data_IF_871558247093
#
_entry.id   IF_871558247093
#
_cell.length_a   1.000
_cell.length_b   1.000
_cell.length_c   1.000
_cell.angle_alpha   90.00
_cell.angle_beta   90.00
_cell.angle_gamma   90.00
#
_symmetry.space_group_name_H-M   'P 1'
#
loop_
_entity.id
_entity.type
_entity.pdbx_description
1 polymer ?
#
# COMPACT_ATOMS: atom_id res chain seq x y z
N UNK A 1 8.86 -14.16 25.58
CA UNK A 1 9.43 -13.11 25.06
C UNK A 1 9.94 -13.38 23.58
N UNK A 2 10.70 -13.69 23.15
CA UNK A 2 11.41 -13.85 21.93
C UNK A 2 10.25 -14.00 20.77
N UNK A 3 9.52 -15.41 21.14
CA UNK A 3 8.00 -15.42 20.16
C UNK A 3 7.38 -14.44 19.98
N UNK A 4 7.01 -13.49 20.85
CA UNK A 4 5.79 -12.90 20.90
C UNK A 4 6.44 -11.34 20.05
N UNK A 5 7.82 -11.02 19.90
CA UNK A 5 8.63 -10.06 19.62
C UNK A 5 8.47 -10.12 18.40
N UNK A 6 8.61 -11.73 17.94
CA UNK A 6 8.73 -12.28 16.85
C UNK A 6 7.24 -11.97 15.53
N UNK A 7 6.33 -12.53 16.40
CA UNK A 7 5.00 -12.34 16.06
C UNK A 7 4.53 -10.49 15.82
N UNK A 8 4.80 -10.22 16.81
CA UNK A 8 4.39 -8.84 16.14
C UNK A 8 5.20 -8.12 15.11
N UNK A 9 6.54 -8.63 15.10
CA UNK A 9 7.18 -8.04 13.95
C UNK A 9 6.60 -8.12 12.69
N UNK A 10 6.65 -9.42 12.39
CA UNK A 10 5.48 -10.02 11.37
C UNK A 10 3.96 -9.37 11.38
N UNK A 11 3.53 -9.06 12.41
CA UNK A 11 2.20 -8.60 12.36
C UNK A 11 2.63 -6.98 11.46
N UNK A 12 3.36 -6.42 12.06
CA UNK A 12 3.50 -4.92 11.36
C UNK A 12 4.04 -4.91 9.93
N UNK A 13 5.15 -5.87 9.97
CA UNK A 13 5.58 -5.83 8.43
C UNK A 13 4.59 -6.93 7.02
N UNK A 14 3.49 -7.54 7.79
CA UNK A 14 2.50 -8.38 6.84
C UNK A 14 1.98 -7.14 6.48
N UNK A 15 1.10 -6.11 7.51
CA UNK A 15 0.45 -4.74 7.11
C UNK A 15 1.53 -4.06 6.34
N UNK A 16 2.89 -3.46 6.73
CA UNK A 16 3.71 -2.65 5.50
C UNK A 16 3.58 -3.21 4.30
N UNK A 17 3.46 -4.83 4.42
CA UNK A 17 3.86 -5.31 3.27
C UNK A 17 2.41 -5.41 2.47
N UNK A 18 2.05 -4.61 2.02
CA UNK A 18 0.71 -4.28 0.98
C UNK A 18 1.10 -4.75 -0.79
N UNK A 19 0.16 -3.82 -1.12
CA UNK A 19 0.14 -4.24 -2.38
C UNK A 19 1.12 -2.94 -3.39
N UNK A 20 1.09 -2.31 -2.06
CA UNK A 20 2.14 -0.97 -2.53
C UNK A 20 3.23 -1.14 -2.88
N UNK A 21 3.96 -1.97 -2.46
CA UNK A 21 5.77 -2.46 -2.20
C UNK A 21 5.74 -2.59 -3.86
N UNK A 22 4.36 -3.54 -4.67
CA UNK A 22 5.11 -4.25 -5.79
C UNK A 22 4.51 -3.04 -6.67
N UNK A 23 3.10 -2.47 -6.30
CA UNK A 23 3.00 -1.60 -7.36
C UNK A 23 3.20 0.25 -7.60
N UNK A 24 4.03 0.34 -6.67
CA UNK A 24 4.65 1.77 -6.64
C UNK A 24 6.15 1.74 -5.68
N UNK A 25 6.50 1.55 -5.30
CA UNK A 25 8.37 0.97 -4.87
C UNK A 25 8.88 1.01 -6.34
N UNK A 26 8.58 -0.05 -6.58
CA UNK A 26 9.52 -0.34 -7.73
C UNK A 26 9.78 0.34 -8.72
N UNK A 27 8.83 1.14 -9.34
CA UNK A 27 9.10 2.61 -9.97
C UNK A 27 10.70 3.40 -9.58
N UNK A 28 10.20 3.70 -8.35
CA UNK A 28 11.30 4.43 -8.18
C UNK A 28 12.58 3.75 -7.90
N UNK A 29 12.57 3.02 -7.42
CA UNK A 29 14.02 2.07 -7.48
C UNK A 29 14.75 2.27 -9.11
N UNK A 30 13.85 1.74 -10.01
CA UNK A 30 14.11 1.58 -11.18
C UNK A 30 14.81 2.60 -11.53
N UNK A 31 13.63 3.85 -11.74
CA UNK A 31 13.85 5.29 -11.93
C UNK A 31 15.16 5.91 -11.47
N UNK A 32 15.34 5.51 -10.12
CA UNK A 32 16.47 6.42 -9.42
C UNK A 32 17.89 5.62 -8.61
N UNK A 33 17.34 5.20 -8.71
CA UNK A 33 18.75 3.37 -8.21
C UNK A 33 18.63 3.66 -6.81
N UNK A 34 19.72 3.68 -6.43
CA UNK A 34 20.58 3.35 -5.12
C UNK A 34 20.43 4.79 -4.91
N UNK A 35 20.36 5.97 -5.17
CA UNK A 35 19.76 7.74 -4.39
C UNK A 35 18.41 7.58 -3.94
N UNK A 36 17.70 6.48 -5.22
CA UNK A 36 16.18 6.48 -4.50
C UNK A 36 15.97 6.13 -3.13
N UNK A 37 16.76 4.83 -3.55
CA UNK A 37 16.57 4.23 -2.40
C UNK A 37 17.11 5.04 -1.14
N UNK A 38 18.09 5.07 -1.19
CA UNK A 38 19.08 6.01 -0.13
C UNK A 38 18.13 7.63 0.76
N UNK A 39 17.49 8.24 -0.59
CA UNK A 39 16.30 9.03 -0.33
C UNK A 39 14.91 8.64 0.32
N UNK A 40 14.56 7.57 -0.33
CA UNK A 40 13.37 6.51 0.29
C UNK A 40 13.67 6.28 2.31
N UNK A 41 14.87 6.22 2.42
CA UNK A 41 15.35 6.11 4.15
C UNK A 41 14.71 7.20 5.08
N UNK A 42 14.68 8.06 4.34
CA UNK A 42 14.23 9.57 5.37
C UNK A 42 12.95 8.97 5.65
N UNK A 43 12.00 9.47 4.58
CA UNK A 43 10.22 9.03 5.19
C UNK A 43 10.16 7.59 5.59
N UNK A 44 10.70 6.25 5.84
CA UNK A 44 10.78 5.31 5.97
C UNK A 44 11.40 5.66 8.03
N UNK A 45 12.43 5.86 8.25
CA UNK A 45 12.71 6.60 9.24
C UNK A 45 11.82 7.58 10.29
N UNK A 46 10.88 8.68 8.83
CA UNK A 46 9.71 9.13 10.05
C UNK A 46 8.92 8.41 10.11
N UNK A 47 8.47 7.22 9.01
CA UNK A 47 6.79 6.45 9.43
C UNK A 47 7.50 5.48 10.73
N UNK A 48 8.63 4.59 10.50
CA UNK A 48 8.67 4.09 12.07
C UNK A 48 8.75 4.95 13.55
N UNK A 49 9.36 6.31 13.21
CA UNK A 49 9.39 7.25 14.23
C UNK A 49 7.83 7.37 14.72
N UNK A 50 6.85 7.93 13.74
CA UNK A 50 5.44 7.72 14.28
C UNK A 50 4.86 6.14 14.48
N UNK A 51 5.02 4.83 13.87
CA UNK A 51 4.56 3.92 14.19
C UNK A 51 5.08 3.52 15.67
N UNK A 52 6.56 3.86 15.80
CA UNK A 52 6.89 3.68 16.86
C UNK A 52 5.98 4.35 18.76
N UNK A 53 5.62 5.80 18.02
CA UNK A 53 5.08 6.73 19.31
C UNK A 53 3.65 6.79 19.51
N UNK A 54 3.09 5.93 18.08
CA UNK A 54 1.77 5.37 18.53
C UNK A 54 1.20 4.72 18.88
N UNK A 55 2.09 3.67 18.64
CA UNK A 55 1.70 2.05 19.15
C UNK A 55 2.29 2.48 20.87
N UNK A 56 3.42 3.13 21.32
CA UNK A 56 3.82 3.16 22.23
C UNK A 56 3.06 4.14 23.02
N UNK A 57 2.21 4.83 22.83
CA UNK A 57 1.37 6.12 23.45
C UNK A 57 0.36 5.13 24.37
N UNK A 58 -0.67 4.27 23.27
CA UNK A 58 -1.69 3.10 23.43
C UNK A 58 -0.94 2.07 25.01
N UNK A 59 0.33 1.81 24.19
CA UNK A 59 0.39 1.05 24.75
C UNK A 59 1.21 0.86 26.56
N UNK A 60 1.31 2.51 26.21
CA UNK A 60 2.05 2.62 27.99
C UNK A 60 0.65 3.35 28.80
N UNK A 61 -0.03 3.88 28.37
CA UNK A 61 -1.61 3.87 28.68
C UNK A 61 -2.71 3.01 28.72
N UNK A 62 -2.44 1.89 28.61
CA UNK A 62 -3.16 0.82 27.95
C UNK A 62 -5.14 0.89 28.01
N UNK A 63 -4.51 2.97 27.53
CA UNK A 63 -5.90 3.01 26.81
C UNK A 63 -6.39 2.26 25.43
N UNK A 64 -7.64 2.22 24.82
CA UNK A 64 -7.77 1.84 23.99
C UNK A 64 -8.41 3.23 22.80
N UNK A 65 -7.86 3.34 21.52
CA UNK A 65 -7.43 4.07 21.08
C UNK A 65 -8.90 5.31 20.92
N UNK A 66 -10.09 5.14 20.96
CA UNK A 66 -11.24 5.87 21.49
C UNK A 66 -10.95 6.52 23.08
N UNK A 67 -10.35 5.59 23.69
CA UNK A 67 -10.11 6.33 25.42
C UNK A 67 -9.39 7.69 24.99
N UNK A 68 -8.15 7.22 24.35
CA UNK A 68 -6.74 7.97 24.31
C UNK A 68 -7.31 9.20 23.46
N UNK A 69 -7.93 9.00 22.58
CA UNK A 69 -8.33 10.11 21.81
C UNK A 69 -9.76 11.23 22.28
N UNK A 70 -10.16 10.78 23.17
CA UNK A 70 -11.22 11.16 24.40
C UNK A 70 -10.65 11.44 25.30
N UNK A 71 -10.02 11.09 25.66
CA UNK A 71 -9.42 11.68 27.64
C UNK A 71 -8.40 12.32 27.35
N UNK A 72 -7.42 11.76 26.69
CA UNK A 72 -6.31 12.08 26.75
C UNK A 72 -5.84 13.22 25.79
N UNK A 73 -6.07 13.31 24.95
CA UNK A 73 -5.56 14.25 23.32
C UNK A 73 -6.91 15.16 23.05
N UNK A 74 -8.15 14.73 23.33
CA UNK A 74 -9.47 15.55 22.99
C UNK A 74 -9.53 15.69 21.86
N UNK A 75 -9.75 15.02 21.04
CA UNK A 75 -9.28 14.61 19.68
C UNK A 75 -10.72 13.59 18.94
N UNK A 76 -11.82 13.19 19.49
CA UNK A 76 -12.26 12.58 19.12
C UNK A 76 -12.76 12.27 17.21
N UNK A 77 -12.51 13.68 17.34
CA UNK A 77 -13.11 14.00 15.31
C UNK A 77 -12.14 13.24 14.43
N UNK A 78 -10.70 12.99 15.02
CA UNK A 78 -10.14 12.65 14.33
C UNK A 78 -10.18 11.00 14.24
N UNK A 79 -10.88 10.27 15.19
CA UNK A 79 -11.22 8.86 14.60
C UNK A 79 -12.24 8.64 13.19
N UNK A 80 -13.19 9.44 13.11
CA UNK A 80 -14.02 9.50 12.00
C UNK A 80 -12.82 9.87 10.77
N UNK A 81 -11.86 10.46 10.90
CA UNK A 81 -11.04 10.61 9.46
C UNK A 81 -10.40 9.37 9.25
N UNK A 82 -9.49 9.11 9.98
CA UNK A 82 -8.91 7.82 10.33
C UNK A 82 -9.58 6.59 9.78
N UNK A 83 -10.89 6.36 10.33
CA UNK A 83 -11.46 5.67 10.03
C UNK A 83 -12.18 5.85 8.14
N UNK A 84 -12.55 6.47 8.18
CA UNK A 84 -13.06 6.94 6.52
C UNK A 84 -11.38 6.58 5.88
N UNK A 85 -10.63 6.98 6.03
CA UNK A 85 -9.00 6.57 4.67
C UNK A 85 -9.02 5.39 5.25
N UNK A 86 -9.00 4.62 6.44
CA UNK A 86 -8.62 3.21 6.21
C UNK A 86 -9.96 2.12 5.54
N UNK A 87 -11.19 3.37 5.36
CA UNK A 87 -12.18 2.39 4.52
C UNK A 87 -11.97 2.64 2.98
N UNK A 88 -11.54 3.77 2.74
CA UNK A 88 -11.12 4.07 1.45
C UNK A 88 -9.62 2.82 1.35
N UNK A 89 -8.40 2.87 1.68
CA UNK A 89 -7.18 2.22 1.73
C UNK A 89 -7.48 0.80 1.57
N UNK A 90 -8.94 0.43 2.65
CA UNK A 90 -9.50 -1.22 2.31
C UNK A 90 -9.95 -1.41 0.75
N UNK A 91 -11.38 -0.29 0.43
CA UNK A 91 -11.48 -0.49 -0.90
C UNK A 91 -10.52 -0.18 -2.06
N UNK A 92 -9.71 0.44 -1.70
CA UNK A 92 -8.36 0.15 -3.31
C UNK A 92 -7.74 -1.04 -3.07
N UNK A 93 -7.52 -1.39 -1.74
CA UNK A 93 -6.43 -2.73 -1.43
C UNK A 93 -7.16 -3.96 -2.10
N UNK A 94 -8.35 -4.26 -1.98
CA UNK A 94 -9.83 -5.28 -2.35
C UNK A 94 -9.48 -5.09 -3.83
N UNK A 95 -9.51 -3.52 -4.35
CA UNK A 95 -10.27 -3.73 -5.88
C UNK A 95 -8.65 -4.49 -6.77
N UNK A 96 -7.35 -4.09 -6.13
CA UNK A 96 -6.37 -4.13 -7.18
C UNK A 96 -5.80 -5.72 -6.68
N UNK A 97 -5.93 -6.07 -5.39
CA UNK A 97 -6.27 -7.49 -5.16
C UNK A 97 -6.95 -8.22 -6.01
N UNK A 98 -7.94 -8.09 -6.03
CA UNK A 98 -9.07 -9.07 -7.02
C UNK A 98 -8.46 -8.58 -8.38
N UNK A 99 -8.28 -7.46 -8.61
CA UNK A 99 -7.61 -7.35 -10.27
C UNK A 99 -6.64 -8.36 -10.95
N UNK A 100 -5.54 -8.90 -9.20
CA UNK A 100 -4.71 -9.90 -10.06
C UNK A 100 -4.94 -11.21 -10.08
N UNK A 101 -6.53 -11.75 -9.37
CA UNK A 101 -6.94 -12.59 -9.58
C UNK A 101 -7.13 -13.03 -11.10
N UNK A 102 -8.02 -12.14 -11.48
CA UNK A 102 -8.33 -11.35 -12.97
C UNK A 102 -7.50 -11.73 -13.82
N UNK A 103 -6.12 -11.67 -13.69
CA UNK A 103 -5.35 -11.83 -14.49
C UNK A 103 -4.92 -13.00 -14.62
N UNK A 104 -4.67 -13.61 -13.20
CA UNK A 104 -4.38 -15.29 -13.03
C UNK A 104 -5.61 -15.68 -13.25
N UNK A 105 -6.86 -15.87 -13.63
CA UNK A 105 -8.26 -16.92 -14.58
C UNK A 105 -7.96 -16.39 -15.95
N UNK A 106 -7.22 -15.48 -16.14
CA UNK A 106 -7.76 -14.81 -17.93
C UNK A 106 -9.34 -14.40 -17.36
N UNK A 107 -10.04 -14.06 -17.35
CA UNK A 107 -11.47 -13.68 -17.41
C UNK A 107 -11.53 -12.37 -17.48
N UNK A 108 -12.31 -11.59 -17.70
CA UNK A 108 -12.76 -9.85 -17.86
C UNK A 108 -12.50 -9.32 -16.89
N UNK A 109 -12.27 -8.13 -16.74
CA UNK A 109 -12.19 -7.27 -15.79
C UNK A 109 -13.79 -6.78 -15.28
N UNK A 110 -14.49 -7.23 -15.80
CA UNK A 110 -16.29 -7.52 -15.13
C UNK A 110 -16.14 -8.28 -14.08
N UNK A 111 -15.80 -9.37 -13.56
CA UNK A 111 -15.40 -10.10 -12.74
C UNK A 111 -14.65 -9.29 -11.54
N UNK A 112 -13.82 -8.16 -11.56
CA UNK A 112 -13.17 -8.12 -10.29
C UNK A 112 -14.45 -7.53 -9.17
N UNK A 113 -15.42 -6.93 -9.46
CA UNK A 113 -16.51 -6.68 -7.96
C UNK A 113 -16.43 -8.54 -7.32
N UNK A 114 -16.94 -9.39 -8.31
CA UNK A 114 -17.29 -10.56 -7.78
C UNK A 114 -16.18 -11.26 -6.67
N UNK A 115 -15.21 -11.16 -7.55
CA UNK A 115 -13.80 -11.64 -6.73
C UNK A 115 -13.42 -10.42 -5.27
N UNK A 116 -13.53 -9.11 -5.61
CA UNK A 116 -13.21 -8.69 -4.38
C UNK A 116 -14.44 -8.84 -3.25
N UNK A 117 -15.68 -8.97 -3.53
CA UNK A 117 -16.34 -9.66 -2.59
C UNK A 117 -16.20 -10.79 -2.03
N UNK A 118 -16.01 -11.68 -2.83
CA UNK A 118 -15.05 -13.04 -2.35
C UNK A 118 -13.82 -12.69 -1.34
N UNK A 119 -12.84 -11.98 -2.05
CA UNK A 119 -11.69 -11.46 -1.01
C UNK A 119 -12.57 -11.23 0.14
N UNK A 120 -13.23 -10.29 0.33
CA UNK A 120 -13.16 -9.48 1.89
C UNK A 120 -14.21 -10.44 2.29
N UNK A 121 -14.82 -11.44 1.96
CA UNK A 121 -15.76 -12.60 2.65
C UNK A 121 -14.50 -13.73 3.49
N UNK A 122 -13.60 -13.95 2.36
CA UNK A 122 -12.54 -14.80 2.56
C UNK A 122 -11.72 -14.28 3.99
N UNK A 123 -11.42 -12.91 3.93
CA UNK A 123 -10.92 -12.14 5.27
C UNK A 123 -11.69 -12.46 6.27
N UNK A 124 -13.26 -12.41 6.07
CA UNK A 124 -13.95 -12.29 7.62
C UNK A 124 -13.96 -13.43 7.62
N UNK A 125 -14.03 -14.74 7.24
CA UNK A 125 -14.39 -16.32 7.39
C UNK A 125 -12.98 -16.77 8.40
N UNK A 126 -11.76 -15.85 7.51
CA UNK A 126 -10.46 -16.50 8.23
C UNK A 126 -10.19 -15.20 9.58
N UNK A 127 -10.83 -13.67 9.95
CA UNK A 127 -10.79 -13.42 11.00
C UNK A 127 -11.78 -14.09 12.05
N UNK A 128 -13.10 -14.71 12.10
CA UNK A 128 -13.89 -15.50 12.30
C UNK A 128 -12.86 -16.50 13.03
N UNK A 129 -12.42 -17.29 12.00
CA UNK A 129 -12.24 -18.33 12.48
C UNK A 129 -11.10 -18.40 13.33
N UNK A 130 -10.57 -17.54 13.59
CA UNK A 130 -9.41 -17.28 14.54
C UNK A 130 -10.13 -17.03 16.02
N UNK A 131 -11.00 -17.25 16.51
CA UNK A 131 -12.15 -17.10 17.58
C UNK A 131 -10.66 -16.34 18.54
N UNK A 132 -10.62 -14.94 18.63
CA UNK A 132 -10.10 -14.35 19.68
C UNK A 132 -8.26 -14.21 19.47
N UNK A 133 -7.44 -15.24 18.60
CA UNK A 133 -6.32 -15.27 18.18
C UNK A 133 -6.21 -15.10 17.09
N UNK A 134 -6.96 -13.43 16.65
CA UNK A 134 -6.64 -12.89 15.40
C UNK A 134 -5.05 -12.10 15.48
N UNK A 135 -4.48 -11.74 16.31
CA UNK A 135 -3.54 -11.37 15.76
C UNK A 135 -2.20 -12.27 15.41
N UNK A 136 -2.24 -13.29 16.80
CA UNK A 136 -1.38 -14.23 15.86
C UNK A 136 -1.51 -15.09 14.70
N UNK A 137 -2.74 -15.25 14.47
CA UNK A 137 -3.56 -16.00 12.70
C UNK A 137 -2.67 -14.80 11.86
N UNK A 138 -2.41 -13.29 12.06
CA UNK A 138 -2.47 -12.29 11.11
C UNK A 138 -1.06 -12.58 11.33
N UNK A 139 0.00 -12.81 12.22
CA UNK A 139 1.26 -13.02 12.15
C UNK A 139 1.61 -14.12 11.26
N UNK A 140 1.20 -15.33 11.33
CA UNK A 140 1.37 -16.60 10.85
C UNK A 140 1.31 -16.67 9.18
N UNK A 141 0.13 -15.71 9.04
CA UNK A 141 -0.32 -15.39 7.48
C UNK A 141 0.85 -14.41 6.86
N UNK A 142 0.91 -13.41 7.41
CA UNK A 142 1.97 -12.60 7.25
C UNK A 142 3.49 -13.14 7.31
N UNK A 143 4.27 -14.18 7.80
CA UNK A 143 5.14 -14.70 7.51
C UNK A 143 5.23 -16.40 6.16
N UNK A 144 4.09 -16.11 6.39
CA UNK A 144 3.86 -17.65 4.90
C UNK A 144 3.49 -16.70 3.23
N UNK A 145 3.34 -15.41 3.49
CA UNK A 145 3.09 -14.26 2.19
C UNK A 145 4.43 -13.49 2.33
N UNK A 146 5.02 -13.33 3.18
CA UNK A 146 6.83 -12.58 3.10
C UNK A 146 7.27 -13.89 2.31
N UNK A 147 7.34 -15.26 3.23
CA UNK A 147 8.12 -16.30 2.12
C UNK A 147 8.00 -16.51 0.82
N UNK A 148 6.73 -16.52 0.97
CA UNK A 148 5.84 -16.35 -0.92
C UNK A 148 6.37 -15.64 -1.58
N UNK A 149 6.24 -14.30 -0.99
CA UNK A 149 7.22 -12.65 -1.62
C UNK A 149 8.69 -13.27 -2.51
N UNK A 150 9.30 -13.93 -1.75
CA UNK A 150 10.45 -14.06 -1.49
C UNK A 150 11.00 -15.12 -2.82
N UNK A 151 10.23 -16.15 -2.56
CA UNK A 151 10.21 -17.18 -3.18
C UNK A 151 9.80 -17.06 -4.75
N UNK A 152 8.76 -15.99 -4.72
CA UNK A 152 8.26 -15.83 -6.07
C UNK A 152 9.42 -15.21 -7.07
N UNK A 153 10.06 -14.02 -5.92
CA UNK A 153 11.25 -12.80 -6.90
C UNK A 153 12.26 -13.61 -6.97
N UNK A 154 12.53 -15.15 -6.63
CA UNK A 154 13.87 -15.82 -6.69
C UNK A 154 13.08 -16.42 -8.48
N UNK A 155 12.16 -17.01 -8.37
CA UNK A 155 11.23 -17.74 -9.21
C UNK A 155 10.64 -17.30 -10.51
N UNK A 156 10.83 -15.91 -10.39
CA UNK A 156 10.56 -15.00 -11.27
C UNK A 156 11.55 -14.46 -12.10
N UNK A 157 13.00 -14.56 -11.65
CA UNK A 157 14.13 -14.35 -11.69
C UNK A 157 14.35 -15.15 -12.90
N UNK A 158 14.59 -16.73 -12.45
CA UNK A 158 15.37 -18.01 -12.77
C UNK A 158 14.13 -18.00 -14.37
N UNK A 159 13.03 -17.65 -13.86
CA UNK A 159 11.92 -18.08 -15.44
C UNK A 159 12.45 -16.65 -16.17
N UNK A 160 12.47 -15.43 -15.53
CA UNK A 160 12.81 -14.86 -16.77
C UNK A 160 14.40 -14.32 -17.44
N UNK A 161 15.01 -15.13 -16.73
CA UNK A 161 16.60 -15.65 -17.46
C UNK A 161 16.47 -16.69 -18.47
N UNK A 162 16.04 -17.38 -18.22
CA UNK A 162 15.32 -18.76 -19.08
C UNK A 162 14.54 -18.36 -20.15
N UNK A 163 14.03 -17.61 -20.29
CA UNK A 163 12.50 -17.27 -21.16
C UNK A 163 13.41 -15.88 -22.22
N UNK A 164 13.59 -14.80 -21.60
CA UNK A 164 14.55 -13.96 -22.58
C UNK A 164 15.39 -14.10 -23.17
N UNK A 165 15.32 -13.91 -24.33
CA UNK A 165 16.67 -14.68 -25.31
C UNK A 165 17.07 -13.59 -26.59
N UNK A 166 15.79 -12.68 -26.76
CA UNK A 166 16.16 -11.41 -27.59
C UNK A 166 17.21 -10.80 -27.20
N UNK A 167 17.98 -10.50 -28.11
CA UNK A 167 19.53 -9.36 -27.35
C UNK A 167 18.74 -8.24 -27.15
N UNK A 168 17.75 -6.97 -27.43
CA UNK A 168 17.20 -6.30 -27.31
C UNK A 168 16.55 -6.06 -25.97
N UNK A 169 15.41 -7.54 -25.70
CA UNK A 169 14.85 -7.65 -24.30
C UNK A 169 16.19 -8.17 -23.64
N UNK A 170 17.18 -8.90 -23.67
CA UNK A 170 18.48 -9.03 -22.75
C UNK A 170 18.53 -7.86 -22.68
N UNK A 171 19.12 -6.63 -23.10
CA UNK A 171 19.51 -5.39 -22.91
C UNK A 171 18.55 -4.69 -22.00
N UNK A 172 17.37 -4.21 -22.75
CA UNK A 172 16.22 -3.72 -21.80
C UNK A 172 16.21 -4.04 -20.14
N UNK A 173 15.74 -5.91 -20.18
CA UNK A 173 15.99 -6.30 -18.67
C UNK A 173 17.70 -5.96 -17.59
N UNK A 174 18.44 -6.51 -18.16
CA UNK A 174 19.86 -6.23 -17.96
C UNK A 174 20.24 -4.10 -17.75
N UNK A 175 19.27 -3.33 -18.46
CA UNK A 175 19.52 -1.83 -17.67
C UNK A 175 18.16 -1.80 -16.61
N UNK A 176 17.27 -2.61 -16.49
CA UNK A 176 16.36 -2.43 -15.50
C UNK A 176 16.87 -2.65 -14.24
N UNK A 177 17.26 -3.70 -14.41
CA UNK A 177 18.13 -4.42 -13.13
C UNK A 177 19.15 -4.09 -13.01
N UNK A 178 20.13 -3.26 -13.49
CA UNK A 178 20.78 -2.39 -13.03
C UNK A 178 21.00 -1.34 -12.66
N UNK A 179 20.20 -0.34 -13.17
CA UNK A 179 19.56 0.68 -12.58
C UNK A 179 19.33 0.65 -11.28
N UNK A 180 18.36 -0.14 -10.62
CA UNK A 180 18.19 -0.57 -9.09
C UNK A 180 19.26 -0.61 -8.63
N UNK A 181 20.14 -0.80 -8.83
CA UNK A 181 21.80 -1.22 -7.96
C UNK A 181 22.95 -0.15 -8.58
N UNK A 182 22.32 0.78 -9.20
CA UNK A 182 23.29 2.08 -9.99
C UNK A 182 22.88 3.17 -9.15
N UNK A 183 24.50 4.38 -9.14
CA UNK A 183 23.79 5.73 -8.77
C UNK A 183 23.62 6.54 -9.98
N UNK A 184 23.77 6.46 -11.03
CA UNK A 184 23.70 7.16 -12.30
C UNK A 184 22.83 8.19 -12.36
N UNK A 185 21.53 7.33 -12.01
CA UNK A 185 20.06 8.18 -12.00
C UNK A 185 19.83 9.69 -11.68
N UNK A 186 19.39 10.37 -12.47
CA UNK A 186 18.74 11.51 -11.94
C UNK A 186 17.72 11.73 -11.08
N UNK A 187 17.86 12.49 -10.12
CA UNK A 187 16.64 12.88 -8.95
C UNK A 187 16.07 13.90 -10.12
N UNK A 188 14.43 13.60 -9.80
CA UNK A 188 14.04 14.95 -9.71
C UNK A 188 12.71 15.24 -8.46
N UNK A 189 12.87 16.63 -8.66
CA UNK A 189 11.81 16.84 -7.48
C UNK A 189 10.61 16.40 -6.99
N UNK A 190 9.38 16.37 -8.07
CA UNK A 190 8.03 16.36 -8.30
C UNK A 190 8.46 14.32 -8.15
N UNK A 191 9.29 13.39 -8.50
CA UNK A 191 9.28 12.26 -8.42
C UNK A 191 9.82 11.66 -7.11
N UNK A 192 11.02 12.36 -6.74
CA UNK A 192 11.60 12.73 -4.60
C UNK A 192 9.76 12.99 -4.09
N UNK A 193 8.78 14.00 -4.75
CA UNK A 193 8.28 14.23 -3.52
C UNK A 193 7.38 12.74 -3.44
N UNK A 194 6.69 12.46 -4.78
CA UNK A 194 5.85 10.97 -4.77
C UNK A 194 6.77 10.02 -4.11
N UNK A 195 7.52 9.55 -4.36
CA UNK A 195 8.14 8.63 -4.19
C UNK A 195 8.62 8.66 -2.13
N UNK A 196 8.47 9.61 -1.62
CA UNK A 196 8.25 10.36 0.09
C UNK A 196 6.67 9.43 0.12
N UNK A 197 6.03 10.32 -0.13
CA UNK A 197 4.28 9.89 -0.26
C UNK A 197 4.16 8.64 -0.09
N UNK A 198 4.55 7.68 -1.23
CA UNK A 198 4.25 6.59 -1.14
C UNK A 198 5.02 5.22 -0.70
N UNK A 199 6.19 6.26 0.11
CA UNK A 199 7.22 5.30 1.20
C UNK A 199 5.82 5.49 2.61
N UNK A 200 5.46 6.70 2.91
CA UNK A 200 4.56 6.67 3.63
C UNK A 200 3.21 5.88 3.73
N UNK A 201 2.63 5.77 2.85
CA UNK A 201 1.45 5.31 2.50
C UNK A 201 1.49 3.39 2.36
N UNK A 202 2.86 3.27 2.07
CA UNK A 202 3.32 1.91 2.11
C UNK A 202 3.52 1.77 3.55
N UNK A 203 4.04 2.34 4.45
CA UNK A 203 3.91 2.02 5.87
C UNK A 203 2.50 2.16 6.67
N UNK A 204 1.60 2.31 5.78
CA UNK A 204 -0.01 2.28 6.01
C UNK A 204 -0.22 3.31 7.32
N UNK A 205 0.49 4.34 7.46
CA UNK A 205 -0.23 5.18 8.22
C UNK A 205 -1.71 6.20 7.61
N UNK A 206 -2.20 6.84 8.59
CA UNK A 206 -2.95 7.64 8.29
C UNK A 206 -4.47 6.90 8.77
N UNK A 207 -4.35 5.37 9.39
CA UNK A 207 -5.52 4.68 9.26
C UNK A 207 -5.47 4.23 10.86
N UNK A 208 -4.88 4.95 11.47
CA UNK A 208 -5.46 4.27 13.08
C UNK A 208 -4.54 3.09 13.71
N UNK A 209 -4.28 2.53 12.67
CA UNK A 209 -3.79 0.98 12.85
C UNK A 209 -2.70 0.64 13.82
N UNK A 210 -1.54 1.79 13.91
CA UNK A 210 -0.47 1.41 15.32
C UNK A 210 -0.84 2.01 16.61
N UNK A 211 -1.69 2.68 16.62
CA UNK A 211 -2.67 3.18 17.62
C UNK A 211 -2.86 1.58 18.71
N UNK A 212 -3.75 0.91 17.54
CA UNK A 212 -4.71 -0.38 17.67
C UNK A 212 -3.82 -1.36 18.25
N UNK A 213 -2.52 -1.57 17.22
CA UNK A 213 -1.77 -2.31 17.15
C UNK A 213 -0.90 -2.34 18.88
N UNK A 214 -0.59 -0.63 19.34
CA UNK A 214 -0.27 -0.39 20.62
C UNK A 214 -1.20 -0.93 21.98
N UNK A 215 -2.33 -0.95 21.87
CA UNK A 215 -3.14 -1.26 23.37
C UNK A 215 -3.12 -2.74 23.10
N UNK A 216 -3.07 -3.57 22.17
CA UNK A 216 -2.53 -5.11 22.33
C UNK A 216 -1.42 -5.31 22.41
N UNK A 217 -0.16 -4.51 22.40
CA UNK A 217 1.20 -4.63 22.57
C UNK A 217 1.22 -5.24 24.18
N UNK A 218 2.18 -6.49 24.25
CA UNK A 218 2.59 -6.76 26.16
C UNK A 218 3.42 -5.48 26.26
N UNK A 219 3.26 -5.12 27.92
CA UNK A 219 4.53 -3.63 28.10
C UNK A 219 5.85 -4.16 28.31
N UNK A 220 6.37 -5.33 28.56
CA UNK A 220 7.77 -6.54 28.03
C UNK A 220 8.25 -6.25 26.63
N UNK A 221 7.37 -5.73 25.83
CA UNK A 221 7.24 -5.82 24.76
C UNK A 221 8.18 -4.62 23.75
N UNK A 222 9.85 -5.00 23.61
CA UNK A 222 10.77 -3.73 23.08
C UNK A 222 10.21 -3.79 21.54
N UNK A 223 9.24 -2.15 21.70
CA UNK A 223 8.59 -2.06 20.30
C UNK A 223 10.17 -1.69 19.28
N UNK A 224 11.04 -0.89 20.04
CA UNK A 224 12.41 -0.54 19.23
C UNK A 224 13.03 -1.45 18.38
N UNK A 225 13.47 -2.99 18.65
CA UNK A 225 13.65 -3.80 18.62
C UNK A 225 12.67 -4.63 17.69
N UNK A 226 11.78 -4.77 17.58
CA UNK A 226 10.96 -5.16 16.46
C UNK A 226 10.10 -3.96 15.70
N UNK A 227 9.94 -2.88 15.15
CA UNK A 227 10.63 -1.96 14.33
C UNK A 227 11.47 -1.89 13.65
N UNK A 228 13.32 -2.20 14.42
CA UNK A 228 14.17 -2.19 13.19
C UNK A 228 14.17 -3.87 12.71
N UNK A 229 13.46 -5.03 12.80
CA UNK A 229 13.38 -5.83 12.29
C UNK A 229 12.50 -5.94 11.17
N UNK A 230 11.07 -5.04 11.51
CA UNK A 230 10.12 -4.21 10.61
C UNK A 230 11.06 -3.45 9.49
N UNK A 231 11.93 -3.27 9.84
CA UNK A 231 12.70 -2.24 8.50
C UNK A 231 13.43 -2.94 7.56
N UNK A 232 14.02 -3.90 8.36
CA UNK A 232 15.55 -4.58 7.80
C UNK A 232 14.43 -5.41 6.71
N UNK A 233 13.14 -6.00 6.89
CA UNK A 233 12.52 -6.85 6.47
C UNK A 233 11.53 -6.26 5.03
N UNK A 234 11.50 -4.68 5.29
CA UNK A 234 10.76 -3.63 4.49
C UNK A 234 12.29 -3.54 3.28
N UNK A 235 12.78 -3.67 3.62
CA UNK A 235 14.16 -3.13 3.01
C UNK A 235 14.31 -4.33 1.88
N UNK A 236 14.61 -5.53 2.58
CA UNK A 236 14.83 -6.92 1.93
C UNK A 236 13.51 -6.85 0.75
N UNK A 237 12.26 -6.67 1.05
CA UNK A 237 10.94 -6.75 0.45
C UNK A 237 10.76 -6.48 -0.76
N UNK A 238 11.46 -4.76 -0.43
CA UNK A 238 11.06 -3.37 -1.50
C UNK A 238 11.83 -4.14 -2.51
N UNK A 239 13.13 -4.57 -2.32
CA UNK A 239 14.33 -4.81 -3.43
C UNK A 239 13.76 -6.13 -4.07
N UNK A 240 13.28 -7.08 -3.60
CA UNK A 240 13.05 -8.36 -3.61
C UNK A 240 11.46 -8.08 -4.85
N UNK A 241 10.71 -6.63 -4.31
CA UNK A 241 9.60 -6.67 -5.27
C UNK A 241 10.10 -5.82 -6.71
N UNK A 242 11.14 -5.32 -6.58
CA UNK A 242 11.61 -4.10 -7.65
C UNK A 242 12.63 -5.50 -8.35
N UNK A 243 13.58 -6.52 -8.27
CA UNK A 243 13.74 -7.47 -8.76
C UNK A 243 12.71 -7.91 -9.37
N UNK A 244 11.61 -8.11 -9.10
CA UNK A 244 10.46 -9.20 -9.50
C UNK A 244 9.92 -8.61 -10.67
N UNK A 245 9.60 -6.61 -10.85
CA UNK A 245 9.01 -6.06 -11.44
C UNK A 245 10.51 -5.97 -12.72
N UNK A 246 11.50 -5.75 -12.49
CA UNK A 246 12.42 -5.02 -13.76
C UNK A 246 12.45 -6.67 -14.54
N UNK A 247 12.93 -8.22 -13.86
CA UNK A 247 13.08 -9.47 -14.33
C UNK A 247 11.85 -9.15 -14.93
N UNK A 248 10.34 -8.88 -15.11
CA UNK A 248 9.16 -9.29 -15.91
C UNK A 248 8.98 -8.29 -16.77
N UNK A 249 9.40 -7.05 -16.88
CA UNK A 249 10.02 -5.74 -17.78
C UNK A 249 10.44 -6.28 -18.93
N UNK A 250 11.67 -6.81 -18.83
CA UNK A 250 12.41 -7.83 -19.74
C UNK A 250 11.54 -9.05 -20.33
N UNK A 251 11.05 -9.72 -19.71
CA UNK A 251 10.17 -10.81 -20.35
C UNK A 251 8.27 -10.06 -20.85
N UNK A 252 8.61 -9.41 -20.36
CA UNK A 252 7.04 -8.26 -21.12
C UNK A 252 7.36 -7.34 -22.68
N UNK A 253 8.97 -7.06 -22.88
CA UNK A 253 9.41 -6.51 -23.78
C UNK A 253 9.51 -7.46 -25.29
N UNK A 254 9.86 -9.05 -24.49
CA UNK A 254 9.97 -9.90 -25.33
C UNK A 254 8.43 -10.25 -25.94
N UNK A 255 7.49 -10.24 -25.40
CA UNK A 255 6.60 -10.47 -25.52
C UNK A 255 5.75 -9.60 -26.46
N UNK A 256 5.82 -8.67 -26.60
CA UNK A 256 5.78 -7.45 -27.47
C UNK A 256 6.02 -7.73 -28.70
N UNK A 257 7.63 -7.80 -29.12
CA UNK A 257 8.05 -8.04 -29.85
C UNK A 257 7.50 -9.21 -30.74
N UNK A 258 7.24 -10.52 -30.05
CA UNK A 258 6.69 -11.68 -30.63
C UNK A 258 5.39 -11.65 -31.15
N UNK A 259 5.08 -10.48 -30.55
CA UNK A 259 3.29 -10.57 -30.64
C UNK A 259 3.79 -9.41 -31.76
N UNK A 260 4.03 -8.16 -31.76
CA UNK A 260 4.52 -7.28 -33.27
C UNK A 260 4.68 -8.34 -34.25
N UNK A 261 5.41 -9.54 -33.91
CA UNK A 261 5.79 -10.05 -35.53
C UNK A 261 4.77 -11.20 -35.73
N UNK A 262 4.09 -11.79 -35.06
CA UNK A 262 3.03 -12.59 -35.59
C UNK A 262 1.92 -11.82 -36.67
N UNK A 263 1.53 -12.53 -37.31
CA UNK A 263 0.44 -12.24 -38.90
C UNK A 263 -0.72 -12.84 -38.20
N UNK A 264 -0.67 -13.59 -37.18
CA UNK A 264 -2.13 -14.59 -36.96
C UNK A 264 -2.17 -12.54 -35.84
N UNK A 265 -2.31 -11.89 -35.33
CA UNK A 265 -2.36 -11.23 -34.56
C UNK A 265 -3.10 -10.24 -34.95
N UNK A 266 -4.36 -9.96 -35.09
CA UNK A 266 -5.31 -8.65 -35.62
C UNK A 266 -4.47 -6.99 -35.43
N UNK A 267 -3.94 -6.21 -36.13
CA UNK A 267 -3.55 -5.02 -36.44
C UNK A 267 -4.02 -4.22 -34.84
N UNK A 268 -5.56 -3.98 -34.64
CA UNK A 268 -5.81 -3.51 -33.33
C UNK A 268 -5.60 -3.76 -32.05
N UNK A 269 -5.35 -5.55 -32.21
CA UNK A 269 -4.80 -5.75 -31.10
C UNK A 269 -3.10 -5.87 -30.81
N UNK A 270 -2.55 -5.84 -31.86
CA UNK A 270 -0.45 -5.50 -31.66
C UNK A 270 -0.81 -3.87 -31.85
N UNK A 271 -1.34 -3.03 -32.01
CA UNK A 271 -1.86 -1.41 -31.50
C UNK A 271 -1.77 -1.38 -30.05
N UNK A 272 -2.46 -2.46 -29.56
CA UNK A 272 -2.81 -2.34 -28.16
C UNK A 272 -1.59 -2.71 -27.04
N UNK A 273 -1.47 -3.99 -27.67
CA UNK A 273 0.01 -4.17 -27.09
C UNK A 273 1.06 -3.42 -26.68
N UNK A 274 1.24 -2.75 -28.43
CA UNK A 274 2.29 -1.69 -28.22
C UNK A 274 2.10 -0.60 -27.29
N UNK A 275 1.43 -0.19 -26.99
CA UNK A 275 0.55 1.28 -26.24
C UNK A 275 1.06 1.12 -24.78
N UNK A 276 0.39 -0.52 -24.28
CA UNK A 276 1.08 -0.99 -23.08
C UNK A 276 2.23 -1.10 -22.84
N UNK A 277 2.86 -1.57 -23.98
CA UNK A 277 4.51 -1.74 -23.68
C UNK A 277 4.77 0.07 -23.63
N UNK A 278 4.73 0.98 -24.83
CA UNK A 278 5.16 2.00 -24.39
C UNK A 278 4.96 2.63 -23.01
N UNK A 279 3.42 2.58 -22.42
CA UNK A 279 3.22 2.74 -20.73
C UNK A 279 4.21 2.49 -19.81
N UNK A 280 4.41 0.87 -20.33
CA UNK A 280 5.87 0.44 -19.41
C UNK A 280 7.22 0.64 -19.38
N UNK A 281 7.78 1.29 -20.47
CA UNK A 281 8.55 1.85 -21.02
C UNK A 281 8.54 3.52 -20.57
N UNK A 282 7.93 4.12 -20.13
CA UNK A 282 7.72 5.43 -19.36
C UNK A 282 7.90 5.32 -18.07
N UNK A 283 7.43 4.39 -17.79
CA UNK A 283 7.43 3.80 -16.02
C UNK A 283 9.15 3.42 -15.99
N UNK A 284 9.81 3.14 -16.59
CA UNK A 284 11.37 3.00 -16.00
C UNK A 284 11.92 3.98 -16.28
N UNK A 285 11.08 4.93 -17.23
CA UNK A 285 12.51 6.35 -17.35
C UNK A 285 11.66 7.17 -16.89
N UNK A 286 10.48 7.69 -16.50
CA UNK A 286 9.93 8.50 -16.57
C UNK A 286 9.43 8.76 -14.21
N UNK A 287 10.08 9.78 -14.24
CA UNK A 287 10.48 9.70 -12.62
C UNK A 287 8.94 10.63 -12.13
N UNK A 288 8.68 11.11 -12.88
CA UNK A 288 7.63 12.72 -12.54
C UNK A 288 6.09 12.03 -13.02
N UNK A 289 5.80 10.71 -13.77
CA UNK A 289 4.70 9.80 -14.26
C UNK A 289 4.21 9.94 -12.33
N UNK A 290 2.52 10.33 -12.28
CA UNK A 290 1.98 9.64 -10.89
C UNK A 290 2.15 8.54 -10.37
N UNK A 291 2.21 8.59 -9.08
CA UNK A 291 1.84 6.93 -8.70
C UNK A 291 0.75 6.36 -9.03
N UNK A 292 -0.41 6.76 -9.40
CA UNK A 292 -1.52 6.49 -9.79
C UNK A 292 -1.71 5.69 -11.11
N UNK A 293 -0.77 6.30 -12.22
CA UNK A 293 -0.78 5.94 -13.02
C UNK A 293 0.10 4.63 -13.46
N UNK A 294 1.34 4.88 -12.73
CA UNK A 294 2.17 3.92 -12.47
C UNK A 294 1.30 2.53 -11.86
N UNK A 295 0.34 2.80 -11.17
CA UNK A 295 -0.59 1.20 -10.07
C UNK A 295 -1.19 0.30 -11.48
N UNK A 296 -1.50 1.30 -12.37
CA UNK A 296 -2.75 1.04 -13.44
C UNK A 296 -1.39 0.43 -14.56
N UNK A 297 -0.11 0.90 -14.81
CA UNK A 297 0.61 0.43 -16.00
C UNK A 297 1.34 -1.16 -15.60
N UNK A 298 1.55 -1.28 -13.84
CA UNK A 298 2.12 -2.53 -13.64
C UNK A 298 0.73 -3.42 -14.38
N UNK A 299 -0.17 -3.14 -14.13
CA UNK A 299 -0.74 -4.62 -14.85
C UNK A 299 -1.21 -4.79 -16.51
N UNK A 300 -0.18 -3.88 -17.50
CA UNK A 300 0.10 -3.72 -18.51
C UNK A 300 1.10 -5.30 -18.74
N UNK A 301 1.97 -5.59 -17.37
CA UNK A 301 3.23 -6.63 -17.72
C UNK A 301 1.78 -8.10 -17.71
N UNK A 302 1.04 -8.16 -17.30
CA UNK A 302 0.79 -9.64 -17.70
C UNK A 302 0.05 -9.86 -18.79
N UNK A 303 -0.61 -8.59 -19.34
CA UNK A 303 -1.19 -8.75 -20.53
C UNK A 303 -0.22 -8.74 -21.58
N UNK A 304 0.71 -8.30 -21.80
CA UNK A 304 1.83 -8.02 -23.03
C UNK A 304 2.56 -9.37 -22.80
N UNK A 305 2.41 -10.25 -21.66
CA UNK A 305 3.13 -11.56 -21.53
C UNK A 305 2.33 -12.77 -22.05
N UNK A 306 1.00 -12.77 -21.87
CA UNK A 306 0.05 -13.93 -22.18
C UNK A 306 0.08 -14.25 -23.38
N UNK A 307 0.29 -15.21 -23.75
CA UNK A 307 0.14 -15.73 -24.83
C UNK A 307 1.71 -15.76 -25.78
N UNK A 308 2.16 -14.76 -25.95
CA UNK A 308 2.90 -14.15 -26.20
C UNK A 308 4.54 -14.94 -26.24
N UNK A 309 4.54 -15.32 -24.77
CA UNK A 309 5.88 -15.78 -24.48
C UNK A 309 5.64 -17.77 -24.39
N UNK A 310 7.01 -18.33 -23.84
CA UNK A 310 6.63 -19.76 -23.94
C UNK A 310 6.57 -19.89 -22.11
N UNK A 311 5.98 -20.08 -21.09
CA UNK A 311 5.72 -20.22 -19.67
C UNK A 311 5.50 -18.66 -19.48
N UNK A 312 4.64 -17.82 -20.16
CA UNK A 312 3.92 -16.74 -19.52
C UNK A 312 3.17 -16.93 -18.23
N UNK A 313 2.33 -18.13 -18.70
CA UNK A 313 1.00 -18.39 -17.13
C UNK A 313 2.29 -18.15 -15.77
N UNK A 314 3.26 -19.38 -16.04
CA UNK A 314 4.18 -18.99 -15.09
C UNK A 314 4.59 -17.96 -13.83
N UNK A 315 5.03 -17.14 -14.99
CA UNK A 315 5.34 -15.54 -14.69
C UNK A 315 4.30 -14.52 -14.67
N UNK A 316 3.20 -14.66 -14.92
CA UNK A 316 1.58 -13.94 -14.56
C UNK A 316 1.34 -14.48 -12.81
N UNK A 317 1.48 -16.30 -13.08
CA UNK A 317 0.78 -16.55 -11.45
C UNK A 317 1.71 -16.04 -10.33
N UNK A 318 2.89 -16.51 -10.68
CA UNK A 318 4.03 -15.80 -9.57
C UNK A 318 4.02 -14.26 -9.29
N UNK A 319 3.65 -13.66 -10.34
CA UNK A 319 3.67 -11.74 -9.82
C UNK A 319 2.12 -12.32 -9.38
N UNK A 320 0.98 -12.24 -9.61
CA UNK A 320 -0.04 -11.46 -9.35
C UNK A 320 -0.46 -12.54 -7.97
N UNK A 321 0.19 -14.04 -8.02
CA UNK A 321 -0.44 -14.48 -6.56
C UNK A 321 0.42 -13.26 -5.37
N UNK A 322 1.44 -13.17 -6.02
CA UNK A 322 2.65 -12.14 -4.84
C UNK A 322 1.62 -11.23 -4.47
N UNK A 323 1.18 -10.80 -5.56
CA UNK A 323 0.15 -9.07 -5.57
C UNK A 323 -1.05 -9.44 -4.82
N UNK A 324 -1.82 -10.54 -5.07
CA UNK A 324 -3.15 -11.02 -4.45
C UNK A 324 -2.83 -11.32 -3.02
N UNK A 325 -1.39 -11.76 -2.09
CA UNK A 325 -1.57 -12.31 -1.26
C UNK A 325 -1.11 -11.10 -0.58
N UNK A 326 -0.26 -10.10 -1.36
CA UNK A 326 0.45 -9.24 -0.03
C UNK A 326 -0.97 -8.09 0.16
N UNK A 327 -2.08 -8.05 -0.72
CA UNK A 327 -3.00 -7.30 -0.71
C UNK A 327 -3.86 -7.89 0.61
N UNK A 328 -4.40 -9.31 0.38
CA UNK A 328 -5.11 -10.34 1.35
C UNK A 328 -4.45 -9.73 2.97
N UNK A 329 -2.85 -10.18 2.92
CA UNK A 329 -2.75 -9.40 4.66
C UNK A 329 -2.84 -8.12 5.18
N UNK A 330 -3.16 -6.91 3.70
CA UNK A 330 -3.37 -6.09 4.56
C UNK A 330 -5.11 -5.88 4.36
N UNK A 331 -5.68 -6.76 3.60
CA UNK A 331 -7.10 -6.16 3.81
C UNK A 331 -7.38 -6.74 5.30
N UNK A 332 -6.82 -8.34 5.70
CA UNK A 332 -7.05 -8.64 6.88
C UNK A 332 -7.25 -7.57 8.04
N UNK A 333 -6.07 -7.22 8.54
CA UNK A 333 -5.43 -6.16 9.20
C UNK A 333 -6.54 -5.09 8.89
N UNK A 334 -6.87 -4.47 8.19
CA UNK A 334 -7.43 -3.07 7.98
C UNK A 334 -8.89 -3.20 8.33
N UNK A 335 -9.49 -4.75 7.91
CA UNK A 335 -10.83 -5.30 8.35
C UNK A 335 -10.49 -5.34 10.26
N UNK A 336 -9.90 -5.91 10.33
CA UNK A 336 -9.68 -6.30 11.82
C UNK A 336 -9.79 -4.89 12.38
N UNK A 337 -8.95 -4.02 12.60
CA UNK A 337 -7.98 -2.96 12.96
C UNK A 337 -9.50 -1.80 12.72
N UNK A 338 -10.13 -2.22 11.79
CA UNK A 338 -11.11 -0.89 11.36
C UNK A 338 -12.27 -1.47 12.02
N UNK A 339 -12.72 -2.50 12.47
CA UNK A 339 -13.89 -3.50 13.38
C UNK A 339 -13.27 -2.95 14.66
N UNK A 340 -12.45 -3.50 15.15
CA UNK A 340 -12.15 -2.30 16.41
C UNK A 340 -12.40 -1.38 17.53
N UNK A 341 -11.73 -0.27 16.20
CA UNK A 341 -12.25 1.01 15.68
C UNK A 341 -13.56 1.46 16.29
N UNK A 342 -14.00 1.10 15.08
CA UNK A 342 -16.00 1.10 14.91
C UNK A 342 -16.76 0.12 16.32
N UNK A 343 -16.23 -1.07 16.68
CA UNK A 343 -16.68 -1.26 18.16
C UNK A 343 -16.57 -0.35 19.67
N UNK A 344 -15.47 0.26 18.94
CA UNK A 344 -14.85 0.92 20.65
C UNK A 344 -16.21 2.57 20.27
N UNK A 345 -16.56 2.92 18.99
CA UNK A 345 -16.66 4.23 19.01
C UNK A 345 -18.25 3.96 18.64
N UNK A 346 -18.98 3.06 18.48
CA UNK A 346 -20.43 2.74 18.08
C UNK A 346 -20.45 1.62 18.74
N UNK A 347 -19.89 1.29 20.35
CA UNK A 347 -20.16 0.30 20.98
C UNK A 347 -20.91 -1.10 20.31
N UNK A 348 -20.54 -2.02 19.14
CA UNK A 348 -21.00 -2.36 18.09
C UNK A 348 -20.06 -3.66 18.88
N UNK A 349 -21.13 -5.30 18.81
CA UNK A 349 -20.35 -6.71 18.60
C UNK A 349 -19.71 -6.76 17.84
N UNK A 350 -18.47 -7.53 17.94
CA UNK A 350 -17.15 -7.92 17.13
C UNK A 350 -18.10 -8.31 16.14
N UNK A 351 -18.80 -9.17 15.73
CA UNK A 351 -19.39 -9.79 15.05
C UNK A 351 -19.91 -8.41 13.66
N UNK A 352 -20.87 -7.42 14.44
CA UNK A 352 -21.53 -6.17 13.95
C UNK A 352 -20.46 -5.82 13.17
N UNK A 353 -19.63 -5.18 14.31
CA UNK A 353 -18.70 -3.83 13.75
C UNK A 353 -17.42 -4.35 12.35
N UNK A 354 -17.21 -6.42 12.54
CA UNK A 354 -16.81 -6.95 11.39
C UNK A 354 -17.59 -6.65 10.34
N UNK A 355 -18.51 -7.44 10.16
CA UNK A 355 -19.87 -7.20 8.71
C UNK A 355 -19.89 -5.60 8.43
N UNK A 356 -19.59 -4.68 9.69
CA UNK A 356 -20.03 -3.38 9.09
C UNK A 356 -18.90 -2.75 7.90
N UNK A 357 -17.76 -2.97 8.55
CA UNK A 357 -16.49 -2.81 7.36
C UNK A 357 -16.48 -3.45 6.79
N UNK A 358 -16.47 -4.80 6.89
CA UNK A 358 -16.72 -5.91 5.75
C UNK A 358 -17.38 -5.03 4.42
N UNK A 359 -19.18 -4.76 4.35
CA UNK A 359 -20.01 -4.37 4.25
C UNK A 359 -19.26 -3.01 3.49
N UNK A 360 -18.84 -2.33 3.59
CA UNK A 360 -17.88 -1.03 3.41
C UNK A 360 -17.41 -1.18 2.64
N UNK A 361 -16.16 -1.89 2.63
CA UNK A 361 -15.36 -2.30 1.99
C UNK A 361 -15.56 -2.89 0.64
N UNK A 362 -16.88 -3.64 0.76
CA UNK A 362 -17.40 -4.10 -0.43
C UNK A 362 -17.87 -3.55 -1.48
N UNK A 363 -18.41 -2.31 -0.65
CA UNK A 363 -19.15 -1.55 -1.55
C UNK A 363 -17.82 -0.49 -2.40
N UNK A 364 -16.97 -0.17 -1.90
CA UNK A 364 -16.17 0.85 -2.36
C UNK A 364 -15.60 0.05 -3.25
N UNK A 365 -14.97 -1.36 -3.10
CA UNK A 365 -14.48 -2.36 -4.01
C UNK A 365 -15.32 -1.78 -5.84
N UNK A 366 -16.56 -2.65 -4.90
CA UNK A 366 -17.61 -2.52 -6.14
C UNK A 366 -17.64 -1.50 -7.22
N UNK A 367 -17.95 -0.30 -6.61
CA UNK A 367 -17.82 0.83 -6.91
C UNK A 367 -16.85 1.76 -7.96
N UNK A 368 -15.57 1.16 -7.67
CA UNK A 368 -14.39 1.39 -8.52
C UNK A 368 -14.42 0.31 -9.77
N UNK A 369 -15.24 -0.70 -10.10
CA UNK A 369 -15.72 -0.77 -11.35
C UNK A 369 -15.62 0.16 -12.53
N UNK A 370 -15.98 1.32 -11.90
CA UNK A 370 -16.28 2.56 -13.01
C UNK A 370 -14.64 3.11 -13.12
N UNK A 371 -14.26 3.30 -14.02
CA UNK A 371 -13.11 3.87 -14.33
C UNK A 371 -12.60 5.09 -13.71
N UNK A 372 -13.24 6.19 -13.66
CA UNK A 372 -13.33 7.09 -13.04
C UNK A 372 -13.37 7.50 -11.77
N UNK A 373 -14.42 6.57 -11.00
CA UNK A 373 -14.82 6.74 -9.46
C UNK A 373 -13.23 5.89 -8.86
N UNK A 374 -12.45 4.98 -9.78
CA UNK A 374 -11.20 4.14 -9.45
C UNK A 374 -10.06 5.28 -9.59
N UNK A 375 -10.19 6.41 -9.92
CA UNK A 375 -9.02 7.03 -10.35
C UNK A 375 -9.31 8.34 -9.18
N UNK A 376 -10.48 8.40 -9.11
CA UNK A 376 -10.78 9.33 -7.63
C UNK A 376 -10.78 9.08 -6.40
N UNK A 377 -10.49 7.88 -6.30
CA UNK A 377 -10.03 7.10 -4.62
C UNK A 377 -8.86 6.74 -4.74
N UNK A 378 -8.13 6.59 -6.01
CA UNK A 378 -6.80 6.36 -5.82
C UNK A 378 -5.89 7.33 -5.42
N UNK A 379 -6.39 8.49 -5.82
CA UNK A 379 -5.69 9.15 -6.08
C UNK A 379 -5.36 10.46 -4.61
N UNK A 380 -6.37 9.52 -3.58
CA UNK A 380 -6.52 10.65 -2.73
C UNK A 380 -5.49 10.02 -0.99
N UNK A 381 -4.63 8.75 -1.64
CA UNK A 381 -3.58 8.60 -0.60
C UNK A 381 -2.36 9.01 -1.40
N UNK A 382 -2.29 9.78 -2.09
CA UNK A 382 -1.48 9.99 -2.92
C UNK A 382 -1.27 11.31 -2.87
N UNK A 383 -2.32 12.13 -3.08
CA UNK A 383 -2.95 13.68 -2.64
C UNK A 383 -2.74 14.15 -1.20
N UNK A 384 -3.35 12.95 -0.22
CA UNK A 384 -3.33 13.83 1.22
C UNK A 384 -2.81 12.83 2.13
N UNK A 385 -2.49 11.53 1.61
CA UNK A 385 -1.78 10.79 2.69
C UNK A 385 -0.71 11.28 3.64
N UNK A 386 0.21 12.40 3.28
CA UNK A 386 1.19 12.60 4.05
C UNK A 386 0.56 13.95 5.12
N UNK A 387 -0.72 14.62 4.49
CA UNK A 387 -1.27 15.26 5.60
C UNK A 387 -2.11 14.14 6.39
N UNK A 388 -3.34 13.15 6.16
CA UNK A 388 -3.99 12.60 6.75
C UNK A 388 -2.54 11.55 8.02
N UNK A 389 -1.32 11.10 7.89
CA UNK A 389 -0.33 10.72 8.95
C UNK A 389 0.11 12.21 9.77
N UNK A 390 0.21 13.64 9.23
CA UNK A 390 0.14 14.65 10.18
C UNK A 390 -0.80 14.56 11.15
N UNK A 391 -2.27 14.52 10.62
CA UNK A 391 -3.55 14.67 11.51
C UNK A 391 -3.56 13.65 12.40
N UNK A 392 -3.10 12.17 12.09
CA UNK A 392 -2.58 11.04 13.00
C UNK A 392 -1.92 11.20 14.41
N UNK A 393 -1.06 11.50 13.86
CA UNK A 393 0.59 12.29 14.85
C UNK A 393 0.06 12.87 15.92
N UNK A 394 -1.16 14.24 15.09
CA UNK A 394 -1.38 15.48 16.26
C UNK A 394 -1.51 15.02 17.54
N UNK A 395 -2.31 13.91 17.92
CA UNK A 395 -2.66 13.67 19.14
C UNK A 395 -1.36 13.28 20.04
N UNK A 396 -0.67 12.43 19.79
CA UNK A 396 1.00 13.10 19.93
C UNK A 396 1.48 14.37 20.55
N UNK A 397 1.16 14.83 20.36
CA UNK A 397 1.60 16.41 20.87
C UNK A 397 1.28 17.30 22.07
N UNK A 398 0.19 15.99 22.81
CA UNK A 398 -0.56 16.27 24.25
C UNK A 398 1.03 15.81 24.90
N UNK A 399 1.10 16.73 26.06
CA UNK A 399 2.04 16.39 27.32
C UNK A 399 2.11 15.69 27.97
N UNK A 400 0.95 14.78 27.84
CA UNK A 400 0.88 13.73 28.97
C UNK A 400 1.23 11.98 27.73
N UNK A 401 1.43 12.45 26.55
CA UNK A 401 1.77 11.20 25.43
C UNK A 401 3.11 11.41 24.73
N UNK A 402 4.07 11.96 24.77
CA UNK A 402 5.02 12.42 24.20
C UNK A 402 5.93 12.87 25.11
N UNK A 403 7.44 12.29 25.60
CA UNK A 403 8.80 13.51 26.14
C UNK A 403 9.47 13.90 25.09
N UNK A 404 9.05 13.95 23.80
CA UNK A 404 10.00 14.43 22.96
C UNK A 404 9.17 15.39 21.71
N UNK A 405 8.06 16.34 22.26
CA UNK A 405 6.98 17.04 21.70
C UNK A 405 7.70 17.72 20.29
N UNK A 406 9.20 18.68 20.50
CA UNK A 406 9.46 19.06 19.40
C UNK A 406 10.35 18.20 18.17
N UNK A 407 10.57 17.10 18.42
CA UNK A 407 10.57 16.06 17.19
C UNK A 407 9.10 15.67 16.51
N UNK A 408 8.22 15.48 17.57
CA UNK A 408 7.11 15.23 16.76
C UNK A 408 6.51 16.49 16.15
N UNK A 409 6.54 17.44 16.73
CA UNK A 409 6.03 19.23 15.96
C UNK A 409 6.35 19.03 14.40
N UNK A 410 8.48 18.74 14.63
CA UNK A 410 9.34 18.96 13.47
C UNK A 410 8.28 17.80 12.33
N UNK A 411 8.18 16.64 12.46
CA UNK A 411 7.78 15.49 11.73
C UNK A 411 6.38 15.90 11.44
N UNK A 412 5.47 16.15 12.29
CA UNK A 412 4.14 16.93 11.79
C UNK A 412 4.23 18.13 10.34
N UNK A 413 5.16 18.87 10.77
CA UNK A 413 5.58 19.74 10.23
C UNK A 413 6.05 19.78 8.91
N UNK A 414 6.74 18.64 8.52
CA UNK A 414 7.28 18.01 7.21
C UNK A 414 6.24 17.56 6.41
N UNK A 415 5.49 16.53 7.58
CA UNK A 415 4.36 15.83 6.95
C UNK A 415 3.33 16.82 6.10
N UNK A 416 3.10 17.79 6.88
CA UNK A 416 2.22 18.92 6.57
C UNK A 416 2.28 19.77 5.28
N UNK A 417 3.64 19.84 4.66
CA UNK A 417 4.35 20.99 3.85
C UNK A 417 4.41 19.56 2.72
N UNK A 418 5.14 18.08 2.68
CA UNK A 418 4.92 17.17 1.79
C UNK A 418 3.44 17.09 1.55
N UNK A 419 2.54 17.08 2.30
CA UNK A 419 0.77 17.09 1.85
C UNK A 419 0.05 17.72 1.25
N UNK A 420 0.59 19.15 1.43
CA UNK A 420 0.38 20.41 0.87
C UNK A 420 0.63 20.32 -0.74
N UNK A 421 1.83 20.08 -0.50
CA UNK A 421 2.68 20.28 -2.58
C UNK A 421 2.32 18.65 -3.32
N UNK A 422 1.73 17.89 -2.37
CA UNK A 422 1.15 16.75 -3.42
C UNK A 422 -0.07 17.51 -3.70
N UNK A 423 -1.07 17.69 -2.68
CA UNK A 423 -2.22 18.17 -3.05
C UNK A 423 -1.94 19.41 -4.32
N UNK A 424 -0.86 20.04 -4.13
CA UNK A 424 -1.28 21.44 -5.46
C UNK A 424 -1.25 20.62 -6.72
N UNK A 425 0.15 19.68 -6.49
CA UNK A 425 -0.11 18.97 -7.68
C UNK A 425 -1.02 18.12 -8.22
N UNK A 426 -1.96 17.66 -7.31
CA UNK A 426 -3.11 16.93 -7.78
C UNK A 426 -4.32 17.74 -8.35
N UNK A 427 -4.72 19.01 -7.55
CA UNK A 427 -5.35 19.85 -8.09
C UNK A 427 -4.59 20.37 -9.64
N UNK A 428 -3.81 20.24 -9.66
CA UNK A 428 -3.06 21.03 -10.71
C UNK A 428 -3.47 19.98 -11.80
N UNK A 429 -3.38 18.55 -11.70
CA UNK A 429 -3.22 17.64 -12.43
C UNK A 429 -4.42 18.41 -13.84
N UNK A 430 -3.95 17.90 -15.38
CA UNK A 430 -4.89 17.87 -16.18
C UNK A 430 -6.39 17.51 -16.56
N UNK A 431 -6.23 16.40 -15.79
CA UNK A 431 -7.21 15.06 -15.66
C UNK A 431 -7.96 15.89 -14.49
N UNK A 432 -9.64 15.74 -14.78
CA UNK A 432 -10.39 16.28 -14.16
C UNK A 432 -11.03 15.40 -13.00
N UNK A 433 -10.70 13.71 -12.90
CA UNK A 433 -11.11 13.03 -11.99
C UNK A 433 -10.17 13.01 -11.08
N UNK A 434 -8.43 13.09 -11.49
CA UNK A 434 -7.56 13.48 -10.58
C UNK A 434 -8.09 14.65 -9.59
N UNK A 435 -8.44 15.67 -10.12
CA UNK A 435 -8.66 17.16 -9.00
C UNK A 435 -9.98 16.71 -8.10
N UNK A 436 -10.76 15.85 -8.67
CA UNK A 436 -12.71 15.79 -7.93
C UNK A 436 -11.90 14.30 -6.90
N UNK A 437 -10.92 13.83 -7.42
CA UNK A 437 -9.99 12.62 -5.81
C UNK A 437 -9.46 13.44 -4.70
N UNK A 438 -8.55 14.55 -5.32
CA UNK A 438 -7.95 15.54 -4.23
C UNK A 438 -8.74 16.02 -3.67
N UNK A 439 -10.08 16.31 -4.69
CA UNK A 439 -11.33 17.33 -3.46
C UNK A 439 -11.59 16.37 -2.35
N UNK A 440 -12.29 15.12 -2.81
CA UNK A 440 -12.49 13.78 -2.16
C UNK A 440 -11.56 13.78 -0.98
N UNK A 441 -10.10 14.12 -1.33
CA UNK A 441 -9.37 13.52 0.14
C UNK A 441 -9.19 14.53 1.06
N UNK A 442 -9.96 16.19 0.55
CA UNK A 442 -9.87 17.34 1.52
C UNK A 442 -11.36 16.92 2.16
N UNK A 443 -12.61 16.54 2.21
CA UNK A 443 -13.37 16.02 2.23
C UNK A 443 -13.11 14.85 3.77
N UNK A 444 -12.26 14.29 3.53
CA UNK A 444 -12.24 13.16 4.89
C UNK A 444 -11.68 13.96 6.37
N UNK A 445 -11.59 16.06 5.92
CA UNK A 445 -10.90 16.54 7.16
C UNK A 445 -11.99 17.32 7.59
N UNK A 446 -13.20 17.07 6.97
CA UNK A 446 -14.05 17.73 7.14
C UNK A 446 -14.85 16.89 9.48
N UNK A 447 -14.51 16.37 9.63
CA UNK A 447 -14.65 15.66 11.05
C UNK A 447 -13.84 16.65 11.82
N UNK A 448 -12.52 17.12 11.19
CA UNK A 448 -11.82 17.76 12.53
C UNK A 448 -12.36 18.97 12.86
N UNK A 449 -13.17 19.13 11.95
CA UNK A 449 -13.50 20.94 12.35
C UNK A 449 -14.72 20.67 12.88
N UNK A 450 -15.18 19.12 13.51
CA UNK A 450 -16.11 19.27 14.40
C UNK A 450 -15.77 18.64 15.92
N UNK A 451 -14.79 18.65 16.23
CA UNK A 451 -13.82 18.54 16.98
C UNK A 451 -14.60 19.33 18.62
N UNK A 452 -14.93 20.40 18.66
CA UNK A 452 -15.41 21.09 19.44
C UNK A 452 -16.57 20.79 20.24
N UNK A 453 -18.04 20.14 19.19
CA UNK A 453 -18.95 20.07 19.27
C UNK A 453 -19.16 18.43 20.07
N UNK A 454 -18.20 17.72 19.57
CA UNK A 454 -17.98 16.11 20.42
C UNK A 454 -17.65 16.67 21.95
N UNK A 455 -16.79 17.14 22.07
CA UNK A 455 -16.72 17.77 23.02
C UNK A 455 -17.60 18.51 24.23
N UNK A 456 -18.33 18.89 23.55
CA UNK A 456 -19.45 20.24 24.42
C UNK A 456 -20.14 19.19 24.79
N UNK A 457 -20.63 17.88 24.38
CA UNK A 457 -21.70 17.47 24.86
C UNK A 457 -21.31 16.32 26.22
N UNK A 458 -20.58 16.76 27.02
CA UNK A 458 -20.13 16.16 27.87
C UNK A 458 -20.22 17.13 29.59
N UNK A 459 -20.96 18.25 29.01
CA UNK A 459 -21.12 18.82 30.39
C UNK A 459 -22.69 18.82 30.84
#
# INVERSE_FOLDING_TARGET
MRKISVLMAFLITGYVLGIWNFLVLPKYYITFGLKGFLISLIPMLIALFLIYSEAESTKRTRYLIYELFFKIARTPALIFTLVMFLLIMLGITTYYSAYSLVYIFGIGAKYVPVIAVGTIILSVILLLMAKGKTLEFISVVSILFMLFAIVSAILVRNQALSTVTAPQAVQYMKMAVSSITSFDQSLTFRGVLYMLVSVLVSFGLGAGVYYVIGSFTPEELDLKKVLGIVFILQIILSFAAAFTVAYSLGAAYQGFGKAFQNPNIPAEESMNLYLKFQDLKEYTINSEKSPMDSIEVFYSIPEVLRGNIAHADRLIYLLMLSLYFAGLTTIIVLIEMGSQILSEVMQLDRNKSLTFVAVLGMILAGVMMVGDIRTMFLVVPFSVGALIAAVEAYPLLSSELTRNNGIVAAVIGVLFLAGLMTLYYAIRAPATTVKIGALLGLVLFVPVFMNSMLLKSRR
#
